data_IF_201901000380
#
_entry.id   IF_201901000380
#
_cell.length_a   1.000
_cell.length_b   1.000
_cell.length_c   1.000
_cell.angle_alpha   90.00
_cell.angle_beta   90.00
_cell.angle_gamma   90.00
#
_symmetry.space_group_name_H-M   'P 1'
#
loop_
_entity.id
_entity.type
_entity.pdbx_description
1 polymer ?
#
# COMPACT_ATOMS: atom_id res chain seq x y z
N UNK A 1 -20.47 -13.57 2.59
CA UNK A 1 -18.88 -13.65 2.44
C UNK A 1 -18.18 -13.16 3.66
N UNK A 2 -17.17 -14.07 4.53
CA UNK A 2 -15.92 -13.71 5.52
C UNK A 2 -15.32 -12.78 5.17
N UNK A 3 -14.99 -11.30 5.18
CA UNK A 3 -14.22 -11.00 5.08
C UNK A 3 -12.74 -11.62 6.27
N UNK A 4 -11.85 -12.32 5.83
CA UNK A 4 -11.19 -12.44 7.00
C UNK A 4 -10.17 -11.38 6.98
N UNK A 5 -10.21 -10.79 7.90
CA UNK A 5 -9.00 -9.44 8.04
C UNK A 5 -7.75 -10.24 8.54
N UNK A 6 -6.97 -9.86 6.93
CA UNK A 6 -5.47 -10.06 7.50
C UNK A 6 -4.96 -8.84 8.55
N UNK A 7 -4.43 -9.28 9.54
CA UNK A 7 -4.15 -8.60 10.44
C UNK A 7 -2.53 -9.35 10.38
N UNK A 8 -1.86 -8.41 10.27
CA UNK A 8 -0.28 -8.29 9.84
C UNK A 8 0.33 -6.79 10.83
N UNK A 9 0.95 -7.52 11.94
CA UNK A 9 2.04 -6.94 12.57
C UNK A 9 3.60 -7.25 12.50
N UNK A 10 4.03 -6.22 11.69
CA UNK A 10 5.40 -6.00 11.42
C UNK A 10 6.12 -4.74 12.91
N UNK A 11 7.05 -5.53 13.57
CA UNK A 11 7.52 -4.78 14.59
C UNK A 11 9.38 -3.98 14.08
N UNK A 12 9.62 -5.45 13.20
CA UNK A 12 10.78 -4.78 12.51
C UNK A 12 11.07 -4.34 11.09
N UNK A 13 11.79 -4.58 10.71
CA UNK A 13 12.07 -4.01 9.24
C UNK A 13 12.72 -5.24 8.84
N UNK A 14 11.98 -5.85 7.47
CA UNK A 14 12.60 -7.01 6.59
C UNK A 14 13.32 -6.69 5.17
N UNK A 15 14.41 -6.79 5.11
CA UNK A 15 15.35 -6.78 3.80
C UNK A 15 15.11 -7.74 2.75
N UNK A 16 14.97 -7.50 1.66
CA UNK A 16 15.16 -8.48 0.81
C UNK A 16 16.07 -8.30 -0.13
N UNK A 17 17.39 -9.17 -0.10
CA UNK A 17 18.50 -8.98 -0.59
C UNK A 17 18.34 -10.00 -1.99
N UNK A 18 19.18 -9.84 -2.94
CA UNK A 18 19.41 -10.82 -3.61
C UNK A 18 19.45 -12.05 -3.43
N UNK A 19 20.67 -12.56 -2.36
CA UNK A 19 21.48 -13.48 -2.02
C UNK A 19 20.90 -14.22 -0.58
N UNK A 20 20.08 -12.95 0.05
CA UNK A 20 19.60 -13.60 1.70
C UNK A 20 18.31 -12.78 1.80
N UNK A 21 17.56 -13.39 3.00
CA UNK A 21 16.30 -11.99 3.67
C UNK A 21 16.87 -11.76 5.20
N UNK A 22 16.94 -10.49 5.62
CA UNK A 22 16.99 -10.10 6.76
C UNK A 22 16.16 -9.28 7.41
N UNK A 23 15.91 -9.96 8.62
CA UNK A 23 14.75 -8.83 9.76
C UNK A 23 15.71 -8.48 10.45
N UNK A 24 15.54 -6.88 10.37
CA UNK A 24 16.39 -5.80 11.19
C UNK A 24 15.63 -4.51 12.23
N UNK A 25 16.55 -4.76 13.10
CA UNK A 25 15.86 -3.78 14.12
C UNK A 25 17.29 -2.19 14.50
N UNK A 26 16.90 -1.64 14.24
CA UNK A 26 17.83 -0.04 14.14
C UNK A 26 19.26 -0.23 13.16
N UNK A 27 19.11 -1.04 11.58
CA UNK A 27 19.86 -1.27 11.04
C UNK A 27 20.73 -2.68 11.17
N UNK A 28 20.18 -3.29 12.00
CA UNK A 28 21.42 -4.42 12.56
C UNK A 28 20.45 -5.70 12.61
N UNK A 29 21.10 -6.79 11.93
CA UNK A 29 20.88 -7.81 11.77
C UNK A 29 20.48 -9.12 13.08
N UNK A 30 18.94 -8.92 13.24
CA UNK A 30 18.45 -10.00 14.39
C UNK A 30 18.56 -11.27 13.86
N UNK A 31 18.17 -11.17 12.27
CA UNK A 31 18.41 -12.92 11.71
C UNK A 31 18.48 -12.67 9.97
N UNK A 32 19.26 -13.73 9.80
CA UNK A 32 19.44 -13.56 8.60
C UNK A 32 19.62 -15.28 7.66
N UNK A 33 18.66 -15.29 6.88
CA UNK A 33 18.65 -16.29 5.88
C UNK A 33 18.60 -16.34 4.54
N UNK A 34 19.81 -17.00 4.11
CA UNK A 34 20.46 -17.01 2.80
C UNK A 34 19.42 -18.06 1.93
N UNK A 35 19.83 -18.10 0.53
CA UNK A 35 19.10 -19.39 -0.32
C UNK A 35 19.44 -20.46 -0.50
N UNK A 36 20.35 -20.51 0.64
CA UNK A 36 20.81 -22.60 1.18
C UNK A 36 19.61 -22.61 1.98
N UNK A 37 19.27 -21.51 2.64
CA UNK A 37 18.10 -21.75 3.99
C UNK A 37 19.45 -21.96 5.07
N UNK A 38 20.78 -21.73 4.92
CA UNK A 38 21.21 -20.95 6.29
C UNK A 38 20.72 -19.80 6.93
N UNK A 39 20.98 -20.08 8.36
CA UNK A 39 20.27 -19.55 9.58
C UNK A 39 21.47 -18.62 9.78
N UNK A 40 21.48 -17.25 10.13
CA UNK A 40 22.22 -16.54 11.43
C UNK A 40 21.44 -15.96 12.64
N UNK A 41 21.85 -16.08 13.52
CA UNK A 41 21.46 -15.18 14.69
C UNK A 41 21.81 -14.24 15.36
N UNK A 42 21.58 -13.16 15.25
CA UNK A 42 22.71 -11.83 15.90
C UNK A 42 24.30 -12.06 15.03
N UNK A 43 23.71 -12.08 14.07
CA UNK A 43 25.36 -12.95 13.20
C UNK A 43 26.36 -14.53 13.15
N UNK A 44 25.54 -14.61 14.07
CA UNK A 44 26.32 -16.16 14.42
C UNK A 44 25.28 -17.33 13.57
N UNK A 45 25.95 -18.10 13.26
CA UNK A 45 25.42 -18.94 12.35
C UNK A 45 25.08 -20.34 13.19
N UNK A 46 23.89 -20.63 12.74
CA UNK A 46 22.88 -21.42 13.73
C UNK A 46 23.33 -23.11 12.71
N UNK A 47 23.90 -24.05 13.28
CA UNK A 47 23.35 -25.25 12.78
C UNK A 47 22.12 -25.89 12.44
N UNK A 48 21.70 -26.38 11.51
CA UNK A 48 20.05 -27.28 11.76
C UNK A 48 20.41 -28.31 10.70
N UNK A 49 19.48 -29.11 11.15
CA UNK A 49 19.14 -30.49 10.21
C UNK A 49 18.34 -30.27 8.74
N UNK A 50 19.19 -30.92 8.04
CA UNK A 50 18.71 -30.96 6.13
C UNK A 50 17.11 -30.61 6.55
N UNK A 51 16.26 -30.92 7.62
CA UNK A 51 14.63 -30.62 7.32
C UNK A 51 14.42 -29.19 7.70
N UNK A 52 15.10 -28.79 8.92
CA UNK A 52 15.01 -27.62 8.93
C UNK A 52 15.24 -26.29 8.48
N UNK A 53 16.42 -27.04 7.57
CA UNK A 53 17.20 -26.26 6.87
C UNK A 53 16.29 -26.05 5.39
N UNK A 54 15.32 -26.77 5.23
CA UNK A 54 14.48 -26.83 4.15
C UNK A 54 13.59 -25.65 4.43
N UNK A 55 13.24 -26.16 5.34
CA UNK A 55 12.10 -25.03 6.39
C UNK A 55 12.12 -23.33 6.38
N UNK A 56 13.64 -23.47 6.19
CA UNK A 56 14.13 -21.98 6.34
C UNK A 56 14.04 -21.65 4.62
N UNK A 57 14.85 -22.82 3.95
CA UNK A 57 14.62 -21.83 2.43
C UNK A 57 12.94 -21.80 1.92
N UNK A 58 12.85 -22.46 2.28
CA UNK A 58 10.85 -22.33 1.72
C UNK A 58 10.89 -20.92 2.38
N UNK A 59 10.69 -20.53 3.53
CA UNK A 59 10.54 -19.18 4.49
C UNK A 59 11.04 -18.01 4.12
N UNK A 60 12.36 -17.88 3.69
CA UNK A 60 13.04 -16.91 2.81
C UNK A 60 12.57 -16.92 2.04
N UNK A 61 12.09 -18.31 0.74
CA UNK A 61 11.27 -17.89 -0.98
C UNK A 61 9.97 -17.79 -0.24
N UNK A 62 8.97 -17.69 0.43
CA UNK A 62 7.92 -17.37 0.16
C UNK A 62 8.49 -15.58 1.02
N UNK A 63 8.54 -15.38 2.19
CA UNK A 63 9.11 -14.07 1.88
C UNK A 63 9.38 -12.79 1.11
N UNK A 64 10.13 -13.44 -0.07
CA UNK A 64 10.81 -12.89 -1.15
C UNK A 64 9.79 -12.55 -2.15
N UNK A 65 9.06 -13.64 -2.17
CA UNK A 65 7.78 -13.71 -3.18
C UNK A 65 6.60 -13.01 -2.91
N UNK A 66 6.61 -12.71 -1.27
CA UNK A 66 5.29 -12.32 -1.10
C UNK A 66 5.93 -10.98 -1.25
N UNK A 67 6.98 -10.61 -0.62
CA UNK A 67 7.54 -8.47 -0.64
C UNK A 67 7.34 -8.30 -1.89
N UNK A 68 7.92 -9.06 -2.82
CA UNK A 68 7.62 -8.78 -4.60
C UNK A 68 6.18 -8.46 -5.07
N UNK A 69 5.71 -9.32 -4.26
CA UNK A 69 3.72 -9.14 -4.68
C UNK A 69 3.32 -7.47 -4.52
N UNK A 70 3.85 -7.79 -2.10
CA UNK A 70 3.29 -5.96 -2.21
C UNK A 70 3.57 -4.94 -2.85
N UNK A 71 4.82 -5.01 -3.18
CA UNK A 71 5.80 -4.14 -3.82
C UNK A 71 4.53 -3.57 -5.03
N UNK A 72 4.48 -4.71 -6.27
CA UNK A 72 3.74 -4.73 -7.12
C UNK A 72 2.05 -4.28 -7.00
N UNK A 73 1.43 -4.70 -5.58
CA UNK A 73 0.13 -3.97 -5.69
C UNK A 73 0.00 -2.50 -5.04
N UNK A 74 1.14 -2.24 -4.59
CA UNK A 74 1.44 -0.77 -4.28
C UNK A 74 1.34 -0.07 -5.68
N UNK A 75 2.73 -0.50 -6.29
CA UNK A 75 2.62 0.36 -7.39
C UNK A 75 1.26 0.36 -8.55
N UNK A 76 0.40 -0.73 -8.62
CA UNK A 76 -0.09 -0.84 -9.21
C UNK A 76 -1.83 0.25 -8.92
N UNK A 77 -1.69 -0.06 -7.19
CA UNK A 77 -2.98 0.88 -6.57
C UNK A 77 -2.52 2.67 -6.35
N UNK A 78 -1.27 2.68 -6.79
CA UNK A 78 -0.64 3.96 -6.61
C UNK A 78 -0.69 4.62 -8.57
N UNK A 79 -0.34 3.78 -9.51
CA UNK A 79 -0.89 3.72 -10.67
C UNK A 79 -2.57 3.93 -11.51
N UNK A 80 -3.41 3.29 -10.23
CA UNK A 80 -4.63 3.36 -10.36
C UNK A 80 -5.14 4.74 -10.12
N UNK A 81 -4.47 5.39 -8.75
CA UNK A 81 -4.79 6.47 -8.33
C UNK A 81 -4.98 7.88 -9.38
N UNK A 82 -3.21 7.56 -9.98
CA UNK A 82 -2.83 8.55 -10.62
C UNK A 82 -3.94 8.41 -12.24
N UNK A 83 -4.16 7.44 -12.64
CA UNK A 83 -5.29 6.99 -13.34
C UNK A 83 -6.51 7.74 -13.23
N UNK A 84 -6.95 7.58 -12.33
CA UNK A 84 -8.61 8.01 -12.10
C UNK A 84 -8.06 9.95 -11.71
N UNK A 85 -6.89 10.52 -11.29
CA UNK A 85 -7.12 11.82 -11.34
C UNK A 85 -6.99 12.58 -12.80
N UNK A 86 -5.77 11.83 -13.58
CA UNK A 86 -5.86 12.33 -14.92
C UNK A 86 -7.03 12.27 -15.54
N UNK A 87 -7.69 11.60 -15.68
CA UNK A 87 -9.17 11.35 -16.04
C UNK A 87 -10.28 12.15 -15.58
N UNK A 88 -10.24 12.90 -14.21
CA UNK A 88 -11.21 13.82 -13.69
C UNK A 88 -10.33 14.97 -14.49
N UNK A 89 -9.23 15.24 -14.86
CA UNK A 89 -8.73 16.42 -15.14
C UNK A 89 -9.05 16.50 -16.44
N UNK A 90 -8.77 15.89 -17.08
CA UNK A 90 -9.19 15.84 -18.55
C UNK A 90 -10.84 15.90 -18.68
N UNK A 91 -11.50 15.39 -18.13
CA UNK A 91 -13.06 15.96 -17.86
C UNK A 91 -13.53 17.16 -17.69
N UNK A 92 -12.67 17.80 -16.71
CA UNK A 92 -12.89 19.32 -16.51
C UNK A 92 -12.21 20.35 -17.56
N UNK A 93 -11.83 19.67 -18.58
CA UNK A 93 -11.56 20.83 -19.58
C UNK A 93 -10.47 20.77 -20.24
N UNK A 94 -9.58 19.63 -20.15
CA UNK A 94 -8.26 19.30 -20.93
C UNK A 94 -6.91 19.72 -20.25
N UNK A 95 -6.54 20.81 -20.72
CA UNK A 95 -4.85 21.26 -20.18
C UNK A 95 -4.70 22.26 -19.55
N UNK A 96 -4.65 22.16 -18.38
CA UNK A 96 -4.92 23.42 -16.94
C UNK A 96 -2.86 23.19 -16.41
N UNK A 97 -1.90 23.74 -16.77
CA UNK A 97 -0.87 23.46 -16.42
C UNK A 97 -1.11 23.31 -14.79
N UNK A 98 -1.72 24.43 -14.06
CA UNK A 98 -1.51 24.53 -12.56
C UNK A 98 -2.20 23.62 -12.10
N UNK A 99 -3.55 22.97 -12.76
CA UNK A 99 -4.26 21.97 -12.19
C UNK A 99 -3.18 20.71 -12.21
N UNK A 100 -2.83 20.35 -13.39
CA UNK A 100 -1.66 18.96 -13.88
C UNK A 100 -0.78 19.48 -12.98
N UNK A 101 -0.02 20.47 -12.38
CA UNK A 101 0.82 20.86 -11.38
C UNK A 101 0.53 20.36 -9.86
N UNK A 102 -0.59 20.96 -9.48
CA UNK A 102 -1.10 20.36 -8.10
C UNK A 102 -1.86 19.02 -8.09
N UNK A 103 -1.99 17.90 -9.35
CA UNK A 103 -2.51 16.69 -9.39
C UNK A 103 -0.83 16.26 -8.89
N UNK A 104 0.19 16.41 -9.64
CA UNK A 104 1.44 15.93 -9.51
C UNK A 104 2.47 16.26 -8.08
N UNK A 105 1.90 17.09 -7.81
CA UNK A 105 2.00 17.05 -6.34
C UNK A 105 1.67 16.33 -5.62
N UNK A 106 0.12 16.14 -5.52
CA UNK A 106 -0.58 15.58 -4.47
C UNK A 106 -0.07 14.04 -4.35
N UNK A 107 0.27 13.85 -5.87
CA UNK A 107 0.55 12.25 -6.09
C UNK A 107 2.22 12.05 -5.63
N UNK A 108 2.89 13.29 -6.21
CA UNK A 108 4.44 12.72 -5.30
C UNK A 108 3.85 12.87 -3.65
N UNK A 109 3.19 13.64 -3.32
CA UNK A 109 3.41 13.51 -1.59
C UNK A 109 2.85 12.30 -0.80
N UNK A 110 2.15 11.24 -1.67
CA UNK A 110 2.26 10.02 -1.05
C UNK A 110 2.58 9.14 -1.40
N UNK A 111 3.07 9.58 -2.84
CA UNK A 111 4.46 8.32 -3.40
C UNK A 111 5.55 8.94 -1.95
N UNK A 112 5.61 9.88 -1.31
CA UNK A 112 6.82 9.83 -0.91
C UNK A 112 6.60 9.19 0.35
N UNK A 113 5.34 8.86 1.22
CA UNK A 113 4.85 8.28 2.62
C UNK A 113 4.96 7.22 2.23
N UNK A 114 4.45 6.49 0.72
CA UNK A 114 4.69 5.00 0.54
C UNK A 114 6.08 4.95 0.19
N UNK A 115 6.86 5.76 -0.21
CA UNK A 115 8.48 4.65 -0.24
C UNK A 115 8.82 4.89 1.16
N UNK A 116 8.37 5.87 2.51
CA UNK A 116 9.23 5.26 3.76
C UNK A 116 9.17 4.11 4.24
N UNK A 117 8.01 3.34 3.78
CA UNK A 117 7.48 2.20 3.97
C UNK A 117 8.34 1.20 2.74
N UNK A 118 8.42 1.38 1.95
CA UNK A 118 8.59 0.13 1.22
C UNK A 118 9.26 0.89 0.30
N UNK A 119 10.68 0.48 0.18
CA UNK A 119 12.08 0.98 -0.25
C UNK A 119 12.82 0.34 -1.08
N UNK A 120 12.47 0.61 -2.54
CA UNK A 120 13.06 -0.44 -3.24
C UNK A 120 14.90 0.30 -4.01
N UNK A 121 15.49 0.17 -3.54
CA UNK A 121 17.19 0.68 -3.78
C UNK A 121 18.12 -0.92 -4.79
N UNK A 122 18.72 -0.52 -5.72
CA UNK A 122 19.37 -1.50 -6.40
C UNK A 122 18.96 -2.82 -6.29
N UNK A 123 17.71 -3.01 -6.59
CA UNK A 123 17.69 -4.25 -6.52
C UNK A 123 16.67 -5.02 -5.29
N UNK A 124 17.19 -4.30 -4.04
CA UNK A 124 17.00 -4.77 -2.99
C UNK A 124 14.96 -4.03 -2.46
N UNK A 125 14.36 -5.00 -1.66
CA UNK A 125 13.47 -4.34 -1.04
C UNK A 125 13.35 -4.36 0.44
N UNK A 126 12.90 -3.21 0.75
CA UNK A 126 13.45 -2.75 2.24
C UNK A 126 11.53 -2.69 2.28
N UNK A 127 11.17 -3.93 3.97
CA UNK A 127 9.80 -3.29 4.39
C UNK A 127 9.93 -2.47 6.02
N UNK A 128 10.09 -1.30 5.87
CA UNK A 128 10.25 -0.66 7.14
C UNK A 128 8.86 -0.50 8.02
N UNK A 129 8.57 -2.18 8.75
CA UNK A 129 7.47 -2.16 9.90
C UNK A 129 7.87 -1.08 11.08
N UNK A 130 9.13 -1.62 11.21
CA UNK A 130 9.06 -0.36 12.02
C UNK A 130 8.02 0.70 12.37
N UNK A 131 8.58 1.53 11.65
CA UNK A 131 7.92 3.12 10.85
C UNK A 131 6.13 2.88 10.52
N UNK A 132 5.80 1.24 10.29
CA UNK A 132 4.43 1.33 10.23
C UNK A 132 3.85 1.25 11.45
N UNK A 133 4.16 0.40 12.51
CA UNK A 133 3.78 -0.26 14.12
C UNK A 133 4.37 0.61 15.53
N UNK A 134 4.33 2.35 14.77
CA UNK A 134 4.74 2.94 15.65
C UNK A 134 3.32 2.73 17.50
N UNK A 135 3.74 2.64 18.05
CA UNK A 135 2.93 2.33 19.54
C UNK A 135 2.25 3.56 19.39
N UNK A 136 2.34 5.02 18.89
CA UNK A 136 1.46 6.38 18.94
C UNK A 136 0.75 5.89 17.56
N UNK A 137 0.64 5.41 16.91
CA UNK A 137 -0.34 6.05 15.35
C UNK A 137 0.08 6.71 14.20
N UNK A 138 1.43 7.08 14.69
CA UNK A 138 1.92 8.71 14.30
C UNK A 138 1.81 8.47 12.29
N UNK A 139 2.27 7.43 12.16
CA UNK A 139 2.17 7.21 10.50
C UNK A 139 0.81 7.00 9.81
N UNK A 140 -0.04 6.06 10.72
CA UNK A 140 -1.07 6.23 9.69
C UNK A 140 -1.88 7.87 10.04
N UNK A 141 -1.90 8.59 11.26
CA UNK A 141 -2.03 10.38 11.43
C UNK A 141 -1.62 10.99 10.63
N UNK A 142 -0.43 10.64 10.01
CA UNK A 142 0.30 11.84 9.07
C UNK A 142 0.23 11.20 7.44
N UNK A 143 -0.03 10.39 7.38
CA UNK A 143 -0.89 9.55 6.35
C UNK A 143 -2.04 10.17 5.98
N UNK A 144 -2.87 10.16 6.94
CA UNK A 144 -4.28 10.73 6.72
C UNK A 144 -4.41 11.80 6.42
N UNK A 145 -3.66 13.11 7.48
CA UNK A 145 -3.57 14.11 7.39
C UNK A 145 -2.45 14.86 5.95
N UNK A 146 -2.16 13.83 4.90
CA UNK A 146 -1.47 13.87 3.94
C UNK A 146 -2.50 13.61 2.75
N UNK A 147 -3.21 12.56 2.99
CA UNK A 147 -4.40 12.74 2.21
C UNK A 147 -5.48 13.68 2.31
N UNK A 148 -5.50 14.06 3.66
CA UNK A 148 -6.62 15.26 3.65
C UNK A 148 -6.16 16.85 2.96
N UNK A 149 -5.09 16.89 3.03
CA UNK A 149 -4.32 18.06 2.66
C UNK A 149 -4.27 17.79 0.88
N UNK A 150 -3.98 17.19 0.58
CA UNK A 150 -3.70 17.35 -0.62
C UNK A 150 -5.25 16.60 -1.57
N UNK A 151 -6.28 16.04 -0.65
CA UNK A 151 -7.68 16.48 -1.49
C UNK A 151 -8.07 17.83 -1.17
N UNK A 152 -7.68 18.37 0.05
CA UNK A 152 -8.46 20.02 -0.27
C UNK A 152 -7.40 20.92 -1.19
N UNK A 153 -6.49 20.91 -1.24
CA UNK A 153 -5.72 21.57 -2.83
C UNK A 153 -6.32 21.09 -3.42
N UNK A 154 -5.82 19.54 -4.69
CA UNK A 154 -7.08 19.04 -5.45
C UNK A 154 -8.20 20.08 -5.77
N UNK A 155 -9.29 19.96 -4.28
CA UNK A 155 -10.61 20.58 -4.32
C UNK A 155 -10.32 21.83 -5.25
N UNK A 156 -9.81 22.35 -4.40
CA UNK A 156 -9.35 23.94 -4.45
C UNK A 156 -9.11 24.62 -6.58
N UNK A 157 -7.91 23.44 -6.31
CA UNK A 157 -7.18 23.72 -7.63
C UNK A 157 -8.49 23.30 -8.99
N UNK A 158 -9.35 22.62 -8.84
CA UNK A 158 -10.30 21.96 -9.72
C UNK A 158 -11.71 23.13 -9.32
N UNK A 159 -11.96 23.95 -8.43
CA UNK A 159 -12.82 24.41 -8.21
C UNK A 159 -12.50 26.37 -8.64
N UNK A 160 -10.77 26.32 -9.00
CA UNK A 160 -10.20 27.17 -9.78
C UNK A 160 -10.37 27.32 -11.15
N UNK A 161 -10.06 25.88 -11.74
CA UNK A 161 -10.54 25.75 -13.17
C UNK A 161 -11.62 25.50 -13.92
N UNK A 162 -12.60 25.49 -12.78
CA UNK A 162 -14.34 25.03 -12.96
C UNK A 162 -14.62 26.61 -13.23
N UNK A 163 -14.11 27.90 -12.52
CA UNK A 163 -14.52 29.15 -12.45
C UNK A 163 -14.07 29.63 -13.84
N UNK A 164 -12.99 29.40 -14.52
CA UNK A 164 -11.83 29.88 -15.65
C UNK A 164 -12.83 29.31 -16.38
N UNK A 165 -13.44 28.05 -16.58
CA UNK A 165 -13.76 27.58 -17.87
C UNK A 165 -15.53 28.01 -17.96
N UNK A 166 -16.00 28.98 -16.80
CA UNK A 166 -17.52 29.27 -16.66
C UNK A 166 -17.16 31.10 -17.06
N UNK A 167 -16.04 31.39 -17.17
CA UNK A 167 -16.07 32.83 -17.24
C UNK A 167 -15.90 33.21 -18.87
N UNK A 168 -15.07 31.86 -19.62
CA UNK A 168 -14.63 31.94 -21.02
C UNK A 168 -15.54 31.46 -21.82
N UNK A 169 -16.18 31.99 -22.58
CA UNK A 169 -16.92 31.36 -23.97
C UNK A 169 -18.77 31.93 -24.02
N UNK A 170 -18.79 32.18 -25.10
CA UNK A 170 -20.11 32.58 -25.53
C UNK A 170 -21.48 31.37 -24.91
N UNK A 171 -22.25 32.04 -24.16
CA UNK A 171 -23.66 31.21 -23.90
C UNK A 171 -23.81 31.44 -22.33
N UNK A 172 -25.04 31.62 -21.73
CA UNK A 172 -26.07 31.63 -20.42
C UNK A 172 -25.14 30.58 -19.76
N UNK A 173 -24.82 31.14 -18.03
CA UNK A 173 -24.62 30.42 -17.41
C UNK A 173 -25.01 29.11 -16.87
N UNK A 174 -26.98 29.75 -16.86
CA UNK A 174 -27.36 28.51 -16.32
C UNK A 174 -27.03 27.40 -17.40
N UNK A 175 -27.31 27.42 -18.95
CA UNK A 175 -27.32 26.29 -19.36
C UNK A 175 -26.20 25.63 -19.35
N UNK A 176 -25.34 26.26 -19.50
CA UNK A 176 -23.48 26.08 -19.22
C UNK A 176 -23.24 25.26 -18.17
N UNK A 177 -23.97 25.44 -16.80
CA UNK A 177 -23.97 24.71 -15.53
C UNK A 177 -24.52 23.20 -15.73
N UNK A 178 -25.93 23.35 -16.36
CA UNK A 178 -26.48 22.14 -17.10
C UNK A 178 -25.76 21.26 -17.58
N UNK A 179 -25.16 21.55 -18.79
CA UNK A 179 -24.81 20.89 -19.29
C UNK A 179 -23.49 20.28 -18.36
N UNK A 180 -22.67 20.87 -18.25
CA UNK A 180 -21.83 20.16 -17.33
C UNK A 180 -22.25 19.40 -16.07
N UNK A 181 -23.06 19.80 -15.76
CA UNK A 181 -23.85 18.75 -14.57
C UNK A 181 -23.77 17.40 -15.11
N UNK A 182 -24.36 17.77 -16.27
CA UNK A 182 -24.79 16.44 -16.92
C UNK A 182 -23.46 15.42 -17.45
N UNK A 183 -22.75 16.11 -17.98
CA UNK A 183 -20.94 15.53 -18.76
C UNK A 183 -20.48 14.61 -16.91
N UNK A 184 -20.80 15.66 -15.82
CA UNK A 184 -19.83 15.24 -14.64
C UNK A 184 -20.68 13.89 -14.49
N UNK A 185 -21.81 14.47 -14.15
CA UNK A 185 -22.31 12.96 -13.72
C UNK A 185 -22.07 11.41 -14.43
N UNK A 186 -22.00 11.68 -16.10
CA UNK A 186 -22.04 10.65 -16.87
C UNK A 186 -20.33 10.20 -16.69
N UNK A 187 -19.83 11.11 -16.22
CA UNK A 187 -18.38 10.56 -16.51
C UNK A 187 -18.14 10.13 -14.63
N UNK A 188 -19.17 10.83 -13.90
CA UNK A 188 -18.28 10.06 -12.41
C UNK A 188 -19.19 8.55 -12.35
N UNK A 189 -20.29 8.50 -13.02
CA UNK A 189 -20.30 7.06 -13.03
C UNK A 189 -19.59 6.16 -13.63
N UNK A 190 -19.34 6.48 -15.34
CA UNK A 190 -18.13 5.42 -16.45
C UNK A 190 -17.05 5.53 -14.65
N UNK A 191 -16.62 6.85 -14.24
CA UNK A 191 -15.30 6.30 -13.48
C UNK A 191 -15.59 5.36 -12.31
N UNK A 192 -16.27 5.59 -11.36
CA UNK A 192 -17.03 4.89 -10.44
C UNK A 192 -17.04 3.37 -10.63
N UNK A 193 -17.62 2.87 -11.95
CA UNK A 193 -17.78 1.26 -12.19
C UNK A 193 -16.48 0.98 -13.14
N UNK A 194 -14.95 1.39 -13.72
CA UNK A 194 -14.06 1.72 -13.56
C UNK A 194 -13.12 1.52 -12.69
N UNK A 195 -13.45 2.38 -11.48
CA UNK A 195 -12.50 1.68 -10.32
C UNK A 195 -12.87 1.14 -9.58
N UNK A 196 -14.10 0.81 -9.58
CA UNK A 196 -14.77 -0.64 -8.70
C UNK A 196 -13.99 -1.88 -9.41
N UNK A 197 -13.89 -2.06 -10.52
CA UNK A 197 -13.64 -3.56 -10.95
C UNK A 197 -12.18 -3.26 -10.97
N UNK A 198 -11.43 -2.59 -10.57
CA UNK A 198 -9.74 -2.01 -10.88
C UNK A 198 -9.63 -2.32 -9.36
N UNK A 199 -10.37 -1.94 -8.17
CA UNK A 199 -10.24 -1.97 -6.77
C UNK A 199 -10.88 -3.09 -6.38
N UNK A 200 -11.30 -4.00 -7.32
CA UNK A 200 -11.68 -5.16 -7.08
C UNK A 200 -10.74 -5.96 -6.95
N UNK A 201 -10.01 -6.09 -7.93
CA UNK A 201 -9.15 -6.36 -8.82
C UNK A 201 -7.85 -6.53 -7.68
N UNK A 202 -7.33 -5.16 -7.20
CA UNK A 202 -6.33 -5.08 -6.17
C UNK A 202 -6.75 -5.78 -4.77
N UNK A 203 -7.82 -5.60 -4.18
CA UNK A 203 -8.29 -6.40 -3.51
C UNK A 203 -8.17 -7.69 -2.98
N UNK A 204 -8.57 -8.52 -4.62
CA UNK A 204 -8.55 -9.63 -4.40
C UNK A 204 -7.01 -10.27 -4.29
N UNK A 205 -6.54 -9.40 -5.00
CA UNK A 205 -4.72 -9.28 -4.61
C UNK A 205 -4.14 -9.67 -3.27
N UNK A 206 -4.68 -8.43 -2.87
CA UNK A 206 -4.46 -8.38 -1.89
C UNK A 206 -4.84 -9.42 -0.42
N UNK A 207 -5.75 -10.34 -0.36
CA UNK A 207 -6.84 -11.45 -0.04
C UNK A 207 -5.64 -12.41 -0.15
N UNK A 208 -5.06 -12.48 -1.61
CA UNK A 208 -4.11 -13.77 -1.51
C UNK A 208 -3.18 -13.53 -1.30
N UNK A 209 -2.14 -12.57 -1.21
CA UNK A 209 -1.24 -12.03 -0.02
C UNK A 209 -1.63 -12.68 1.02
N UNK A 210 -2.56 -12.22 1.86
CA UNK A 210 -2.97 -12.21 3.39
C UNK A 210 -3.01 -13.80 3.54
N UNK A 211 -3.32 -14.79 2.44
CA UNK A 211 -3.30 -16.19 2.39
C UNK A 211 -1.87 -16.74 2.60
N UNK A 212 -1.19 -16.16 1.76
CA UNK A 212 0.18 -17.00 1.54
C UNK A 212 0.91 -16.38 2.86
N UNK A 213 0.39 -15.52 3.41
CA UNK A 213 1.42 -14.88 4.81
C UNK A 213 0.60 -15.44 5.75
N UNK A 214 -0.38 -16.32 6.02
CA UNK A 214 -1.01 -17.27 6.58
C UNK A 214 0.02 -18.12 6.73
N UNK A 215 0.02 -19.09 5.94
CA UNK A 215 0.93 -20.13 5.30
C UNK A 215 2.43 -19.79 5.86
N UNK A 216 2.79 -18.78 5.53
CA UNK A 216 4.21 -18.44 5.86
C UNK A 216 4.32 -18.22 7.71
N UNK A 217 3.42 -17.92 8.34
CA UNK A 217 2.99 -17.78 9.65
C UNK A 217 2.93 -19.46 10.26
N UNK A 218 2.12 -20.49 9.58
CA UNK A 218 2.73 -21.87 10.19
C UNK A 218 4.38 -22.06 9.78
N UNK A 219 5.01 -21.97 8.76
CA UNK A 219 6.54 -22.00 8.04
C UNK A 219 7.25 -21.23 9.56
N UNK A 220 6.78 -20.30 10.23
CA UNK A 220 7.21 -19.60 10.77
C UNK A 220 7.61 -20.04 12.31
N UNK A 221 5.94 -20.63 12.59
CA UNK A 221 6.35 -21.22 13.91
C UNK A 221 7.01 -23.10 14.11
N UNK A 222 6.85 -23.17 12.78
CA UNK A 222 7.57 -24.77 12.77
C UNK A 222 9.06 -24.32 12.64
N UNK A 223 9.57 -23.13 12.55
CA UNK A 223 10.75 -23.10 12.44
C UNK A 223 11.47 -22.63 13.98
N UNK A 224 10.26 -22.00 14.87
CA UNK A 224 10.38 -21.47 16.28
C UNK A 224 9.74 -22.50 16.79
N UNK A 225 9.61 -23.64 16.62
CA UNK A 225 9.35 -25.26 17.20
C UNK A 225 11.28 -26.04 17.55
N UNK A 226 11.78 -25.46 16.15
CA UNK A 226 13.09 -26.39 15.87
C UNK A 226 14.31 -25.70 16.40
N UNK A 227 14.16 -23.89 16.34
CA UNK A 227 15.30 -23.21 16.49
C UNK A 227 14.33 -22.53 17.75
N UNK A 228 13.90 -22.59 19.15
CA UNK A 228 13.43 -22.05 19.90
C UNK A 228 14.08 -20.81 19.97
N UNK A 229 15.10 -20.05 19.60
CA UNK A 229 15.84 -18.87 20.11
C UNK A 229 14.83 -17.87 18.35
N UNK A 230 14.48 -18.45 17.82
CA UNK A 230 13.53 -17.43 16.59
C UNK A 230 12.49 -17.48 17.11
N UNK A 231 11.68 -17.51 18.92
CA UNK A 231 10.48 -17.07 19.07
C UNK A 231 10.67 -15.66 19.72
N UNK A 232 12.11 -15.07 19.29
CA UNK A 232 12.43 -13.33 19.83
C UNK A 232 11.75 -12.94 19.03
N UNK A 233 11.92 -13.28 17.74
CA UNK A 233 12.26 -12.53 16.62
C UNK A 233 10.51 -13.20 15.48
N UNK A 234 9.23 -13.32 16.13
CA UNK A 234 8.40 -13.40 15.14
C UNK A 234 7.90 -12.35 14.86
N UNK A 235 8.13 -12.57 13.07
CA UNK A 235 7.53 -11.34 12.02
C UNK A 235 6.21 -11.54 11.88
N UNK A 236 5.44 -12.61 11.46
CA UNK A 236 4.51 -12.56 11.41
C UNK A 236 3.36 -12.72 12.25
N UNK A 237 2.32 -12.42 12.77
CA UNK A 237 1.35 -12.50 13.69
C UNK A 237 -0.05 -12.27 13.36
N UNK A 238 -0.83 -13.59 13.24
CA UNK A 238 -2.08 -13.39 12.57
C UNK A 238 -2.73 -13.52 13.46
N UNK A 239 -2.80 -13.26 14.42
CA UNK A 239 -3.98 -13.55 16.62
C UNK A 239 -3.90 -12.17 16.63
N UNK A 240 -3.10 -11.01 16.35
CA UNK A 240 -3.63 -9.75 16.68
C UNK A 240 -4.15 -8.76 15.95
N UNK A 241 -5.41 -8.32 16.22
CA UNK A 241 -5.70 -7.40 15.45
C UNK A 241 -4.56 -6.10 14.71
N UNK A 242 -4.44 -6.02 13.41
CA UNK A 242 -3.52 -5.49 12.41
C UNK A 242 -4.18 -4.59 11.87
N UNK A 243 -3.30 -3.78 11.29
CA UNK A 243 -3.34 -2.40 10.45
C UNK A 243 -4.54 -2.90 9.26
N UNK A 244 -5.79 -2.59 9.23
CA UNK A 244 -6.68 -3.17 8.48
C UNK A 244 -6.52 -2.01 7.53
N UNK A 245 -6.59 -2.43 6.39
CA UNK A 245 -6.64 -1.96 4.56
C UNK A 245 -7.74 -1.06 4.55
N UNK A 246 -7.27 0.65 4.45
CA UNK A 246 -8.08 1.44 4.55
C UNK A 246 -8.89 0.72 2.87
N UNK A 247 -10.86 0.99 3.33
CA UNK A 247 -11.81 0.67 2.80
C UNK A 247 -11.58 1.75 1.57
N UNK A 248 -11.40 1.30 0.09
CA UNK A 248 -11.09 2.13 -0.70
C UNK A 248 -12.65 2.06 -1.32
N UNK A 249 -13.50 3.33 -0.92
CA UNK A 249 -15.26 3.21 -1.57
C UNK A 249 -16.06 2.83 -0.75
N UNK A 250 -16.25 3.36 0.97
CA UNK A 250 -17.35 3.48 1.69
C UNK A 250 -17.50 5.21 2.00
N UNK A 251 -18.38 5.85 0.91
CA UNK A 251 -19.10 6.99 0.88
C UNK A 251 -19.71 6.78 2.24
N UNK A 252 -19.94 7.17 3.52
CA UNK A 252 -21.09 6.98 3.99
C UNK A 252 -22.56 7.57 3.80
N UNK A 253 -23.32 7.38 2.92
CA UNK A 253 -24.80 7.47 3.32
C UNK A 253 -25.09 8.03 4.35
N UNK A 254 -24.90 9.01 4.83
CA UNK A 254 -25.65 9.73 5.92
C UNK A 254 -26.77 10.28 5.40
N UNK A 255 -27.65 9.48 6.12
CA UNK A 255 -29.40 9.37 5.68
C UNK A 255 -29.65 10.63 6.28
N UNK A 256 -30.50 11.46 5.63
CA UNK A 256 -31.34 12.18 6.31
C UNK A 256 -32.74 11.88 7.02
N UNK A 257 -32.74 12.08 8.37
CA UNK A 257 -33.58 11.79 8.99
C UNK A 257 -34.20 13.08 9.38
#
# INVERSE_FOLDING_TARGET
>A
VVHDNCSLQFKDDLVIAADDVRLQRANQDLWRIDASGQLWLEGKKVNTNASTTQTLKDYQHGLRTQSHAVVGLVADAMQMAATAVDKVVQALGGENPQLQASVDQAIGTLKQHVDTIVVQKGGDIRINGSKINNADGKFEQEFEQAVEQSMMKLTGALMMSMGQSMSEGDGDFETKMAAFGEKMDKFGNDLEAEMKEKGDGLEARGEQICTQLRELDVIEQQIQAQVPAMKAYDLIDTSKEGIKAPKLGQAEEQGQG
#
